data_IF_036343824989
#
_entry.id   IF_036343824989
#
_cell.length_a   1.000
_cell.length_b   1.000
_cell.length_c   1.000
_cell.angle_alpha   90.00
_cell.angle_beta   90.00
_cell.angle_gamma   90.00
#
_symmetry.space_group_name_H-M   'P 1'
#
loop_
_entity.id
_entity.type
_entity.pdbx_description
1 polymer ?
#
# COMPACT_ATOMS: atom_id res chain seq x y z
N UNK A 1 15.73 -4.19 -26.35
CA UNK A 1 16.02 -3.56 -25.30
C UNK A 1 16.14 -3.61 -23.84
N UNK A 2 16.66 -3.41 -22.81
CA UNK A 2 15.59 -3.42 -21.43
C UNK A 2 16.77 -2.17 -21.29
N UNK A 3 15.90 -1.85 -19.89
CA UNK A 3 16.29 -0.58 -19.28
C UNK A 3 15.75 -0.52 -18.08
N UNK A 4 16.75 -0.10 -16.97
CA UNK A 4 16.02 -0.29 -15.61
C UNK A 4 16.74 1.08 -14.70
N UNK A 5 15.70 1.10 -13.49
CA UNK A 5 16.09 2.26 -12.59
C UNK A 5 16.29 1.56 -11.18
N UNK A 6 16.70 1.11 -10.36
CA UNK A 6 16.76 0.78 -9.05
C UNK A 6 17.43 1.41 -8.18
N UNK A 7 16.70 1.32 -6.54
CA UNK A 7 17.20 2.01 -5.50
C UNK A 7 17.33 1.15 -4.43
N UNK A 8 18.09 1.29 -3.34
CA UNK A 8 18.56 0.87 -2.21
C UNK A 8 17.63 0.45 -1.64
N UNK A 9 17.67 -0.89 -1.17
CA UNK A 9 16.45 -1.69 -0.75
C UNK A 9 16.04 -1.78 1.09
N UNK A 10 16.38 -0.87 1.51
CA UNK A 10 16.67 -0.21 2.87
C UNK A 10 15.69 1.07 3.24
N UNK A 11 15.30 1.67 2.14
CA UNK A 11 14.58 2.95 1.56
C UNK A 11 12.99 2.78 1.60
N UNK A 12 12.45 3.75 2.20
CA UNK A 12 10.86 3.48 1.54
C UNK A 12 10.85 4.20 0.73
N UNK A 13 10.66 3.56 -0.67
CA UNK A 13 10.29 4.25 -1.91
C UNK A 13 9.05 3.90 -2.97
N UNK A 14 9.04 4.88 -3.94
CA UNK A 14 7.83 4.56 -4.84
C UNK A 14 8.54 4.57 -6.17
N UNK A 15 7.90 3.71 -7.26
CA UNK A 15 8.90 3.38 -8.49
C UNK A 15 7.34 3.92 -9.22
N UNK A 16 7.36 4.34 -10.53
CA UNK A 16 6.59 4.93 -11.55
C UNK A 16 7.04 4.81 -12.88
N UNK A 17 6.13 4.01 -13.72
CA UNK A 17 5.92 4.24 -15.49
C UNK A 17 5.63 4.94 -16.30
N UNK A 18 6.01 6.09 -16.59
CA UNK A 18 5.21 6.45 -18.07
C UNK A 18 6.00 6.42 -19.55
N UNK A 19 4.94 6.24 -20.12
CA UNK A 19 5.23 5.89 -21.73
C UNK A 19 4.50 7.27 -22.31
N UNK A 20 4.92 7.63 -24.00
CA UNK A 20 4.56 8.91 -24.76
C UNK A 20 4.75 9.05 -25.71
N UNK A 21 4.41 9.57 -26.39
CA UNK A 21 4.78 10.30 -27.62
C UNK A 21 5.30 11.99 -27.05
N UNK A 22 6.42 12.30 -27.69
CA UNK A 22 6.31 14.15 -27.71
C UNK A 22 5.99 14.58 -29.03
N UNK A 23 5.34 15.72 -29.07
CA UNK A 23 4.94 16.45 -30.25
C UNK A 23 6.01 16.76 -31.15
N UNK A 24 6.25 17.81 -30.54
CA UNK A 24 8.16 18.18 -31.46
C UNK A 24 8.95 17.69 -31.88
N UNK A 25 9.36 16.37 -31.32
CA UNK A 25 10.71 15.33 -31.91
C UNK A 25 10.08 14.28 -32.78
N UNK A 26 8.82 14.35 -32.70
CA UNK A 26 8.20 13.18 -33.08
C UNK A 26 9.00 11.62 -33.03
N UNK A 27 8.92 11.67 -31.94
CA UNK A 27 9.80 10.52 -30.62
C UNK A 27 9.28 9.90 -29.83
N UNK A 28 9.10 8.28 -29.69
CA UNK A 28 8.73 8.04 -28.44
C UNK A 28 9.05 7.85 -27.36
N UNK A 29 8.87 7.87 -25.54
CA UNK A 29 9.15 8.20 -24.74
C UNK A 29 8.97 7.25 -23.68
N UNK A 30 10.21 6.75 -22.48
CA UNK A 30 9.77 6.06 -21.73
C UNK A 30 10.51 7.19 -20.44
N UNK A 31 9.72 6.86 -19.49
CA UNK A 31 10.18 7.35 -18.20
C UNK A 31 10.22 6.36 -16.83
N UNK A 32 11.31 6.04 -16.36
CA UNK A 32 11.04 5.30 -15.01
C UNK A 32 11.46 5.69 -14.14
N UNK A 33 10.55 6.03 -13.03
CA UNK A 33 10.80 6.42 -11.80
C UNK A 33 11.19 6.07 -10.67
N UNK A 34 12.01 6.33 -9.72
CA UNK A 34 11.69 5.49 -8.72
C UNK A 34 12.46 7.04 -7.43
N UNK A 35 11.15 7.25 -6.68
CA UNK A 35 11.20 8.12 -6.04
C UNK A 35 11.46 9.49 -6.43
N UNK A 36 12.69 10.65 -6.35
CA UNK A 36 13.02 11.47 -6.90
C UNK A 36 13.89 11.71 -8.46
N UNK A 37 13.89 10.08 -8.50
CA UNK A 37 15.14 10.37 -9.79
C UNK A 37 14.51 9.59 -10.79
N UNK A 38 14.99 9.94 -12.04
CA UNK A 38 13.64 9.18 -13.04
C UNK A 38 14.91 9.04 -14.11
N UNK A 39 14.98 7.88 -15.54
CA UNK A 39 15.52 7.51 -16.38
C UNK A 39 14.63 8.03 -17.34
N UNK A 40 15.03 9.07 -18.36
CA UNK A 40 13.95 9.23 -19.01
C UNK A 40 14.87 8.26 -20.64
N UNK A 41 13.96 7.68 -21.30
CA UNK A 41 14.19 7.09 -22.37
C UNK A 41 14.10 7.49 -23.65
N UNK A 42 14.51 8.24 -25.17
CA UNK A 42 13.94 8.62 -26.16
C UNK A 42 14.68 7.65 -27.26
N UNK A 43 13.23 7.23 -27.70
CA UNK A 43 13.57 6.63 -28.88
C UNK A 43 12.89 7.43 -30.19
N UNK A 44 14.12 7.29 -31.00
CA UNK A 44 14.00 7.62 -32.69
C UNK A 44 13.18 6.46 -33.39
N UNK A 45 12.39 6.97 -34.35
CA UNK A 45 11.60 6.32 -35.45
C UNK A 45 12.22 6.57 -36.45
N UNK A 46 13.58 6.46 -36.60
CA UNK A 46 14.50 5.82 -37.66
C UNK A 46 15.78 5.77 -37.47
N UNK A 47 16.51 4.65 -38.11
CA UNK A 47 17.77 4.18 -38.23
C UNK A 47 18.30 4.40 -39.25
N UNK A 48 19.90 4.13 -39.70
CA UNK A 48 20.51 3.49 -40.66
C UNK A 48 20.65 1.81 -41.20
N UNK A 49 19.97 2.13 -41.99
CA UNK A 49 19.63 0.42 -42.47
C UNK A 49 20.72 0.44 -43.59
N UNK A 50 21.68 -0.58 -43.59
CA UNK A 50 22.59 -0.88 -45.01
C UNK A 50 22.89 0.28 -45.67
N UNK A 51 23.43 1.35 -45.19
CA UNK A 51 23.74 2.91 -45.03
C UNK A 51 22.57 3.43 -45.65
N UNK A 52 21.40 3.76 -45.58
CA UNK A 52 20.55 4.35 -45.66
C UNK A 52 19.64 5.09 -44.73
N UNK A 53 18.93 5.99 -44.17
CA UNK A 53 18.44 6.23 -43.24
C UNK A 53 16.99 5.60 -43.87
N UNK A 54 16.46 5.07 -42.67
CA UNK A 54 14.65 4.05 -42.67
C UNK A 54 14.23 4.27 -41.19
N UNK A 55 12.79 4.28 -41.74
CA UNK A 55 11.64 3.92 -40.39
C UNK A 55 11.75 3.10 -39.81
N UNK A 56 11.96 2.53 -38.28
CA UNK A 56 11.34 2.08 -37.48
C UNK A 56 10.25 2.37 -36.38
N UNK A 57 10.00 1.05 -35.82
CA UNK A 57 9.07 0.88 -35.15
C UNK A 57 9.18 0.77 -34.15
N UNK A 58 8.87 1.64 -33.16
CA UNK A 58 8.96 0.78 -31.85
C UNK A 58 7.90 0.40 -31.07
N UNK A 59 7.56 -0.35 -30.14
CA UNK A 59 6.75 -0.63 -29.55
C UNK A 59 7.06 -1.32 -27.53
N UNK A 60 5.87 -0.81 -26.77
CA UNK A 60 6.64 -0.72 -25.46
C UNK A 60 5.96 -2.49 -25.40
N UNK A 61 6.49 -3.06 -25.21
CA UNK A 61 6.21 -4.90 -24.26
C UNK A 61 5.70 -4.42 -23.21
N UNK A 62 4.43 -4.34 -23.12
CA UNK A 62 3.25 -4.72 -22.06
C UNK A 62 3.80 -6.04 -20.79
N UNK A 63 4.81 -5.80 -19.92
CA UNK A 63 5.50 -7.05 -19.21
C UNK A 63 4.05 -7.71 -18.41
N UNK A 64 4.18 -8.85 -19.04
CA UNK A 64 3.38 -9.82 -18.53
C UNK A 64 3.92 -10.05 -17.02
N UNK A 65 3.02 -10.68 -16.75
CA UNK A 65 2.89 -10.85 -14.48
C UNK A 65 4.19 -11.37 -14.48
N UNK A 66 5.54 -11.82 -15.01
CA UNK A 66 6.70 -12.16 -14.58
C UNK A 66 7.64 -11.16 -14.76
N UNK A 67 7.45 -10.11 -14.91
CA UNK A 67 8.83 -8.68 -14.43
C UNK A 67 7.76 -8.44 -13.46
N UNK A 68 8.60 -8.62 -12.55
CA UNK A 68 7.85 -8.05 -10.95
C UNK A 68 8.80 -6.25 -10.57
N UNK A 69 7.80 -5.27 -11.23
CA UNK A 69 8.45 -4.31 -10.84
C UNK A 69 7.92 -4.06 -9.49
N UNK A 70 9.16 -3.19 -8.98
CA UNK A 70 9.33 -3.67 -7.38
C UNK A 70 9.25 -1.80 -7.38
N UNK A 71 8.76 -1.41 -5.65
CA UNK A 71 8.58 0.05 -5.19
C UNK A 71 10.32 0.86 -5.36
N UNK A 72 11.03 -0.18 -5.74
CA UNK A 72 12.50 0.13 -5.48
C UNK A 72 13.24 -0.39 -6.29
N UNK A 73 12.74 -1.00 -7.47
CA UNK A 73 13.37 -1.94 -8.94
C UNK A 73 12.21 -1.73 -9.99
N UNK A 74 12.28 -0.89 -10.82
CA UNK A 74 11.79 -1.10 -11.94
C UNK A 74 12.15 -1.15 -13.60
N UNK A 75 11.86 -1.62 -14.47
CA UNK A 75 12.49 -2.44 -15.94
C UNK A 75 11.29 -2.11 -16.77
N UNK A 76 11.89 -1.74 -18.01
CA UNK A 76 10.88 -1.44 -19.55
C UNK A 76 11.58 -2.45 -20.47
N UNK A 77 10.94 -3.17 -21.33
CA UNK A 77 11.51 -3.52 -22.23
C UNK A 77 10.94 -2.75 -23.54
N UNK A 78 11.63 -2.55 -24.63
CA UNK A 78 11.22 -1.56 -25.71
C UNK A 78 11.94 -2.39 -26.83
N UNK A 79 10.62 -2.60 -26.93
CA UNK A 79 10.91 -3.54 -28.83
C UNK A 79 11.07 -2.64 -30.13
N UNK A 80 12.40 -2.93 -31.10
CA UNK A 80 12.40 -1.83 -32.01
C UNK A 80 12.49 -2.94 -33.22
N UNK A 81 10.82 -2.63 -33.71
CA UNK A 81 11.29 -3.59 -35.23
C UNK A 81 11.69 -2.82 -36.28
N UNK A 82 12.63 -3.73 -36.70
CA UNK A 82 13.04 -3.10 -38.58
C UNK A 82 12.52 -4.16 -39.79
N UNK A 83 12.28 -3.58 -40.69
CA UNK A 83 11.19 -4.45 -41.53
C UNK A 83 12.21 -5.83 -42.48
N UNK A 84 13.44 -4.95 -42.69
CA UNK A 84 14.37 -5.58 -43.95
C UNK A 84 15.79 -4.94 -43.52
N UNK A 85 16.54 -5.79 -43.64
CA UNK A 85 18.40 -5.61 -43.80
C UNK A 85 19.24 -6.41 -43.81
N UNK A 86 20.38 -6.11 -44.58
CA UNK A 86 20.96 -7.19 -45.44
C UNK A 86 22.53 -7.29 -44.52
N UNK A 87 22.80 -6.43 -44.22
CA UNK A 87 24.33 -6.11 -43.76
C UNK A 87 24.53 -5.51 -42.35
N UNK A 88 23.92 -4.17 -42.23
CA UNK A 88 23.93 -3.33 -40.39
C UNK A 88 22.66 -2.78 -40.81
N UNK A 89 22.46 -2.70 -39.15
CA UNK A 89 21.49 -1.54 -38.59
C UNK A 89 21.88 -1.21 -37.31
N UNK A 90 21.93 0.30 -37.42
CA UNK A 90 22.42 1.26 -36.62
C UNK A 90 21.73 2.05 -36.29
N UNK A 91 21.17 2.26 -34.68
CA UNK A 91 20.29 2.52 -33.84
C UNK A 91 20.88 3.63 -33.09
N UNK A 92 20.58 4.40 -32.18
CA UNK A 92 20.54 5.65 -31.05
C UNK A 92 19.69 5.92 -30.45
N UNK A 93 19.49 4.90 -29.19
CA UNK A 93 18.64 4.98 -28.48
C UNK A 93 19.46 6.65 -27.46
N UNK A 94 18.82 7.34 -26.55
CA UNK A 94 19.35 8.93 -26.06
C UNK A 94 18.76 8.15 -24.56
N UNK A 95 19.65 8.29 -23.77
CA UNK A 95 18.91 8.03 -22.51
C UNK A 95 19.35 9.45 -21.34
N UNK A 96 18.48 9.51 -20.34
CA UNK A 96 18.91 10.95 -19.40
C UNK A 96 18.51 10.66 -17.74
N UNK A 97 19.33 10.90 -16.91
CA UNK A 97 19.25 10.80 -15.88
C UNK A 97 18.45 11.80 -15.49
N UNK A 98 17.33 12.08 -14.71
CA UNK A 98 16.92 13.51 -14.02
C UNK A 98 15.89 13.63 -12.78
N UNK A 99 16.94 14.56 -12.05
CA UNK A 99 15.95 14.60 -10.62
C UNK A 99 14.62 15.80 -11.18
N UNK A 100 13.26 14.61 -10.39
CA UNK A 100 12.74 15.23 -10.51
C UNK A 100 12.27 16.07 -9.09
N UNK A 101 11.14 17.20 -9.51
CA UNK A 101 10.67 18.07 -8.55
C UNK A 101 9.44 17.37 -8.03
N UNK A 102 8.50 16.23 -8.36
CA UNK A 102 7.25 15.40 -8.06
C UNK A 102 7.86 14.10 -7.88
N UNK A 103 7.94 13.65 -6.76
CA UNK A 103 7.86 12.55 -6.62
C UNK A 103 7.65 11.33 -7.18
N UNK A 104 7.71 10.36 -7.19
CA UNK A 104 6.67 9.27 -7.99
C UNK A 104 5.71 9.01 -7.04
N UNK A 105 5.71 8.92 -5.85
CA UNK A 105 4.59 8.99 -4.87
C UNK A 105 3.39 10.00 -5.40
N UNK A 106 3.68 11.07 -6.03
CA UNK A 106 2.34 11.90 -6.43
C UNK A 106 1.64 11.14 -7.41
N UNK A 107 2.45 10.48 -8.14
CA UNK A 107 1.62 9.74 -9.45
C UNK A 107 0.27 8.62 -8.43
N UNK A 108 -0.84 8.88 -9.51
CA UNK A 108 -2.30 7.59 -8.18
C UNK A 108 -2.22 6.11 -8.94
N UNK A 109 -0.68 5.96 -10.41
CA UNK A 109 -0.39 4.63 -10.57
C UNK A 109 1.05 3.89 -10.12
N UNK A 110 1.24 5.07 -9.08
CA UNK A 110 2.90 4.71 -8.70
C UNK A 110 2.42 3.20 -7.74
N UNK A 111 3.70 2.34 -7.38
CA UNK A 111 4.08 1.27 -7.02
C UNK A 111 4.57 1.40 -5.60
N UNK A 112 4.22 2.06 -4.71
CA UNK A 112 5.12 2.40 -3.31
C UNK A 112 5.13 1.15 -2.04
N UNK A 113 6.24 1.56 -1.85
CA UNK A 113 6.33 0.14 -0.35
C UNK A 113 5.02 0.60 0.34
N UNK A 114 4.33 -0.38 0.62
CA UNK A 114 2.90 -0.10 1.46
C UNK A 114 4.06 -0.56 2.63
N UNK A 115 3.94 -0.10 3.93
CA UNK A 115 4.30 -0.27 4.70
C UNK A 115 2.78 -0.96 5.54
N UNK A 116 3.30 -2.49 6.25
CA UNK A 116 2.12 -3.15 6.57
C UNK A 116 1.63 -2.23 7.19
N UNK A 117 0.41 -2.04 6.91
CA UNK A 117 -0.77 -1.19 7.84
C UNK A 117 -1.34 -1.98 8.57
N UNK A 118 -0.49 -3.07 9.23
CA UNK A 118 -1.21 -4.00 10.31
C UNK A 118 -1.39 -3.67 11.67
N UNK A 119 -1.21 -2.06 11.63
CA UNK A 119 -1.37 -0.88 13.04
C UNK A 119 -2.46 -0.45 13.09
N UNK A 120 -3.46 -0.54 13.89
CA UNK A 120 -4.71 -0.49 14.35
C UNK A 120 -4.81 1.25 14.36
N UNK A 121 -5.88 2.02 14.09
CA UNK A 121 -5.82 3.13 13.62
C UNK A 121 -5.81 3.86 14.65
N UNK A 122 -5.52 4.89 15.15
CA UNK A 122 -5.16 5.93 16.45
C UNK A 122 -6.73 5.75 17.19
N UNK A 123 -7.93 5.87 16.13
CA UNK A 123 -9.20 6.18 16.66
C UNK A 123 -9.90 4.29 17.12
N UNK A 124 -9.50 3.49 16.35
CA UNK A 124 -9.54 1.71 16.83
C UNK A 124 -8.98 1.83 18.16
N UNK A 125 -8.06 2.49 18.45
CA UNK A 125 -7.21 1.81 19.88
C UNK A 125 -8.04 2.71 20.59
N UNK A 126 -8.57 3.65 20.64
CA UNK A 126 -9.16 4.65 21.52
C UNK A 126 -10.45 4.31 21.98
N UNK A 127 -11.37 3.75 20.75
CA UNK A 127 -12.47 2.94 20.84
C UNK A 127 -11.80 1.33 22.08
N UNK A 128 -11.36 1.17 21.38
CA UNK A 128 -11.40 -0.42 22.19
C UNK A 128 -10.98 0.23 23.72
N UNK A 129 -9.84 0.94 24.13
CA UNK A 129 -9.52 1.72 25.89
C UNK A 129 -11.06 1.93 26.07
N UNK A 130 -11.88 3.22 25.42
CA UNK A 130 -12.61 3.70 25.89
C UNK A 130 -14.16 2.52 26.58
N UNK A 131 -13.83 1.78 25.57
CA UNK A 131 -14.93 0.45 25.29
C UNK A 131 -14.79 -0.64 26.48
N UNK A 132 -13.54 -0.76 27.10
CA UNK A 132 -13.13 -1.92 27.61
C UNK A 132 -13.43 -1.40 29.10
N UNK A 133 -12.74 -0.13 29.67
CA UNK A 133 -13.43 0.64 30.65
C UNK A 133 -14.55 0.71 30.87
N UNK A 134 -15.13 1.59 29.97
CA UNK A 134 -17.09 1.50 29.91
C UNK A 134 -17.14 0.31 30.58
N UNK A 135 -17.44 -1.16 29.78
CA UNK A 135 -18.10 -2.22 29.94
C UNK A 135 -17.30 -2.89 31.39
N UNK A 136 -16.03 -2.96 31.65
CA UNK A 136 -15.54 -2.92 33.24
C UNK A 136 -16.52 -2.38 34.28
N UNK A 137 -16.58 -0.99 34.27
CA UNK A 137 -17.27 -0.49 35.46
C UNK A 137 -18.57 -0.66 35.64
N UNK A 138 -19.28 -1.44 34.07
CA UNK A 138 -20.76 -1.61 34.41
C UNK A 138 -20.90 -3.15 34.88
N UNK A 139 -19.81 -4.19 34.63
CA UNK A 139 -20.17 -4.99 35.12
C UNK A 139 -19.48 -5.09 36.78
N UNK A 140 -18.59 -4.02 37.51
CA UNK A 140 -18.53 -3.82 38.89
C UNK A 140 -19.68 -3.20 39.59
N UNK A 141 -20.23 -2.55 39.29
CA UNK A 141 -21.51 -2.05 39.77
C UNK A 141 -22.40 -3.08 39.59
N UNK A 142 -22.89 -3.66 38.82
CA UNK A 142 -23.62 -4.99 38.59
C UNK A 142 -23.45 -5.93 39.79
N UNK A 143 -22.10 -6.36 39.85
CA UNK A 143 -21.68 -7.47 40.49
C UNK A 143 -21.88 -6.74 42.19
N UNK A 144 -21.40 -5.86 42.90
CA UNK A 144 -21.85 -4.74 44.01
C UNK A 144 -23.68 -5.36 43.91
N UNK A 145 -24.30 -4.19 43.01
CA UNK A 145 -25.95 -4.19 43.90
C UNK A 145 -26.39 -5.92 43.98
N UNK A 146 -25.72 -6.66 42.65
CA UNK A 146 -26.24 -8.36 43.10
C UNK A 146 -25.59 -8.95 44.75
N UNK A 147 -24.44 -8.62 45.01
CA UNK A 147 -24.18 -8.88 46.42
C UNK A 147 -24.69 -8.17 47.60
N UNK A 148 -24.97 -7.22 47.59
CA UNK A 148 -25.67 -5.89 48.67
C UNK A 148 -27.12 -6.49 48.54
N UNK A 149 -28.03 -6.95 47.25
CA UNK A 149 -29.14 -7.62 47.38
C UNK A 149 -29.36 -8.59 48.01
N UNK A 150 -28.12 -9.66 47.69
CA UNK A 150 -28.42 -10.85 48.65
C UNK A 150 -28.25 -11.08 50.10
N UNK A 151 -27.32 -10.31 50.52
CA UNK A 151 -27.20 -9.75 51.62
C UNK A 151 -28.36 -9.29 52.91
N UNK A 152 -29.13 -8.37 51.82
CA UNK A 152 -30.30 -8.40 52.56
C UNK A 152 -31.65 -9.18 52.74
N UNK A 153 -31.19 -9.80 51.47
CA UNK A 153 -32.54 -10.64 51.30
C UNK A 153 -32.63 -11.48 52.30
N UNK A 154 -30.95 -12.23 52.59
CA UNK A 154 -30.76 -12.98 53.93
C UNK A 154 -30.94 -12.81 55.15
N UNK A 155 -30.69 -11.32 55.29
CA UNK A 155 -30.88 -10.62 56.69
C UNK A 155 -32.53 -10.67 56.86
N UNK A 156 -32.80 -10.23 56.13
CA UNK A 156 -34.53 -10.76 55.79
C UNK A 156 -35.20 -11.20 56.27
N UNK A 157 -34.40 -12.37 55.51
CA UNK A 157 -35.04 -13.76 55.93
C UNK A 157 -34.95 -14.41 57.00
N UNK A 158 -33.41 -14.15 57.76
CA UNK A 158 -33.11 -14.44 59.13
C UNK A 158 -34.24 -13.59 60.32
N UNK A 159 -34.40 -12.47 60.02
CA UNK A 159 -35.48 -11.75 60.91
C UNK A 159 -37.06 -12.30 60.95
N UNK A 160 -37.33 -12.76 59.64
CA UNK A 160 -38.38 -13.33 59.74
C UNK A 160 -38.66 -14.65 60.30
N UNK A 161 -37.42 -15.14 60.21
CA UNK A 161 -37.30 -16.44 61.12
C UNK A 161 -37.43 -16.63 62.33
N UNK A 162 -36.58 -15.49 63.25
CA UNK A 162 -36.52 -15.53 64.28
C UNK A 162 -38.52 -15.18 65.23
N UNK A 163 -38.67 -13.91 64.25
CA UNK A 163 -40.54 -13.37 64.55
C UNK A 163 -41.08 -14.82 64.26
N UNK A 164 -40.90 -15.53 63.32
CA UNK A 164 -41.74 -16.90 63.70
C UNK A 164 -41.38 -18.03 64.84
N UNK A 165 -40.14 -17.86 65.69
CA UNK A 165 -39.81 -18.64 66.20
C UNK A 165 -40.38 -18.10 67.14
N UNK A 166 -40.41 -16.85 67.88
CA UNK A 166 -40.69 -16.20 69.20
C UNK A 166 -42.23 -16.36 69.29
N UNK A 167 -43.22 -16.30 67.84
CA UNK A 167 -44.48 -16.33 67.86
C UNK A 167 -44.87 -17.93 68.11
N UNK A 168 -43.94 -18.83 68.12
CA UNK A 168 -44.30 -20.43 68.18
C UNK A 168 -44.30 -20.49 69.56
N UNK A 169 -43.29 -20.17 70.40
CA UNK A 169 -43.12 -20.15 71.85
C UNK A 169 -44.22 -19.37 72.96
N UNK A 170 -45.00 -18.16 72.50
CA UNK A 170 -45.92 -17.66 72.67
C UNK A 170 -47.15 -18.31 72.76
N UNK A 171 -47.16 -19.66 72.01
CA UNK A 171 -48.29 -20.15 71.91
C UNK A 171 -48.77 -21.57 72.94
N UNK A 172 -47.51 -21.79 73.46
CA UNK A 172 -47.45 -22.96 74.18
C UNK A 172 -47.85 -22.22 76.04
#
# INVERSE_FOLDING_TARGET
>A
MKVGLEADQNQQGCSFIEQGNTTMTNSEYVKLQVNDHSLYGRFIKRGIIDGRISSVSNQFIKQGESVTNQYNNIHSYIGISIRSYKKLVQLDPDFSVLIDQRPASSDSNALCFAKDKSKLSKAQIAGIVIGSVGFACIIVISAIYYIVKKKKMKIFERKLHSLNKENKTNLK
#
